data_IF_170985958739
#
_entry.id   IF_170985958739
#
_cell.length_a   1.000
_cell.length_b   1.000
_cell.length_c   1.000
_cell.angle_alpha   90.00
_cell.angle_beta   90.00
_cell.angle_gamma   90.00
#
_symmetry.space_group_name_H-M   'P 1'
#
loop_
_entity.id
_entity.type
_entity.pdbx_description
1 polymer ?
#
# COMPACT_ATOMS: atom_id res chain seq x y z
N UNK A 1 67.22 6.26 15.22
CA UNK A 1 67.78 5.13 15.06
C UNK A 1 66.62 4.00 15.01
N UNK A 2 67.15 3.53 14.11
CA UNK A 2 67.40 3.14 12.85
C UNK A 2 65.68 2.54 11.76
N UNK A 3 66.16 2.90 10.87
CA UNK A 3 65.31 2.89 9.83
C UNK A 3 65.64 1.32 9.45
N UNK A 4 64.82 0.24 8.34
CA UNK A 4 65.16 -0.49 7.85
C UNK A 4 63.89 -1.08 6.85
N UNK A 5 63.69 -0.34 5.69
CA UNK A 5 63.30 -0.53 4.11
C UNK A 5 63.75 -1.91 3.63
N UNK A 6 62.94 -3.02 3.41
CA UNK A 6 63.02 -3.84 2.13
C UNK A 6 61.47 -4.01 1.54
N UNK A 7 61.27 -3.51 0.64
CA UNK A 7 62.02 -3.51 -0.95
C UNK A 7 61.71 -5.06 -1.95
N UNK A 8 60.42 -4.93 -2.49
CA UNK A 8 60.72 -5.94 -3.83
C UNK A 8 60.30 -7.34 -3.88
N UNK A 9 59.58 -7.64 -4.36
CA UNK A 9 59.33 -8.95 -5.63
C UNK A 9 58.06 -9.11 -6.35
N UNK A 10 57.78 -8.03 -7.32
CA UNK A 10 56.59 -9.28 -8.15
C UNK A 10 57.26 -10.16 -8.67
N UNK A 11 56.56 -11.17 -9.67
CA UNK A 11 56.92 -11.70 -11.42
C UNK A 11 55.79 -11.89 -12.01
N UNK A 12 55.65 -10.98 -12.95
CA UNK A 12 54.94 -10.98 -14.25
C UNK A 12 55.21 -12.40 -15.24
N UNK A 13 54.12 -12.64 -16.08
CA UNK A 13 54.33 -13.90 -17.02
C UNK A 13 53.02 -14.58 -16.61
N UNK A 14 51.75 -14.75 -17.71
CA UNK A 14 52.36 -14.88 -18.78
C UNK A 14 50.68 -15.05 -19.78
N UNK A 15 50.64 -14.07 -21.00
CA UNK A 15 49.51 -14.12 -21.81
C UNK A 15 49.55 -15.28 -22.71
N UNK A 16 48.34 -16.11 -23.11
CA UNK A 16 47.76 -17.03 -23.58
C UNK A 16 46.71 -16.56 -24.08
N UNK A 17 46.64 -15.73 -25.18
CA UNK A 17 45.84 -15.92 -26.26
C UNK A 17 45.11 -17.61 -27.10
N UNK A 18 44.26 -17.58 -26.89
CA UNK A 18 43.63 -18.52 -28.05
C UNK A 18 42.45 -17.86 -28.63
N UNK A 19 41.88 -17.82 -30.12
CA UNK A 19 41.51 -17.66 -31.08
C UNK A 19 41.04 -18.47 -31.28
N UNK A 20 39.85 -19.09 -32.03
CA UNK A 20 39.34 -20.40 -32.64
C UNK A 20 37.84 -19.42 -32.86
N UNK A 21 38.44 -19.49 -34.66
CA UNK A 21 37.45 -19.50 -35.67
C UNK A 21 35.64 -19.80 -35.37
N UNK A 22 35.34 -18.79 -35.77
CA UNK A 22 34.10 -18.75 -36.49
C UNK A 22 33.86 -20.14 -37.95
N UNK A 23 32.43 -20.71 -37.87
CA UNK A 23 32.18 -21.17 -38.86
C UNK A 23 30.26 -20.75 -39.02
N UNK A 24 30.36 -20.33 -40.46
CA UNK A 24 29.08 -19.64 -40.68
C UNK A 24 28.26 -20.72 -41.26
N UNK A 25 27.14 -21.36 -40.98
CA UNK A 25 26.37 -21.77 -41.90
C UNK A 25 25.59 -21.51 -42.42
N UNK A 26 25.37 -20.58 -43.67
CA UNK A 26 24.90 -20.34 -44.89
C UNK A 26 23.73 -21.46 -45.40
N UNK A 27 22.55 -21.09 -45.29
CA UNK A 27 21.79 -21.93 -46.32
C UNK A 27 20.55 -21.18 -46.57
N UNK A 28 20.31 -20.99 -48.08
CA UNK A 28 19.76 -20.34 -48.87
C UNK A 28 18.63 -20.52 -49.31
N UNK A 29 18.20 -19.27 -49.64
CA UNK A 29 16.32 -19.26 -50.29
C UNK A 29 16.51 -19.31 -51.38
N UNK A 30 15.55 -20.11 -51.81
CA UNK A 30 15.15 -19.96 -53.66
C UNK A 30 13.95 -19.27 -53.84
N UNK A 31 14.51 -18.33 -54.57
CA UNK A 31 13.74 -16.77 -55.45
C UNK A 31 12.76 -17.55 -56.18
N UNK A 32 11.37 -16.94 -56.60
CA UNK A 32 10.62 -17.50 -57.64
C UNK A 32 10.41 -16.20 -58.29
N UNK A 33 10.40 -16.56 -59.86
CA UNK A 33 10.58 -15.88 -61.15
C UNK A 33 9.15 -14.78 -60.57
N UNK A 34 8.84 -13.46 -61.10
CA UNK A 34 7.84 -12.61 -61.50
C UNK A 34 7.69 -13.35 -63.00
N UNK A 35 6.50 -13.17 -63.53
CA UNK A 35 5.77 -13.04 -65.02
C UNK A 35 4.63 -12.40 -64.87
N UNK A 36 5.14 -11.14 -65.42
CA UNK A 36 4.71 -9.99 -66.11
C UNK A 36 3.10 -10.70 -66.66
N UNK A 37 1.79 -9.86 -66.54
CA UNK A 37 1.26 -10.29 -67.51
C UNK A 37 0.25 -8.72 -67.63
N UNK A 38 0.61 -8.19 -68.97
CA UNK A 38 -0.02 -6.92 -69.26
C UNK A 38 -1.07 -7.20 -69.64
N UNK A 39 -2.46 -7.07 -69.51
CA UNK A 39 -3.66 -6.84 -70.36
C UNK A 39 -4.61 -5.74 -69.52
N UNK A 40 -4.66 -4.85 -70.61
CA UNK A 40 -5.61 -3.75 -71.19
C UNK A 40 -6.63 -3.55 -70.75
N UNK A 41 -6.16 -1.41 -70.34
CA UNK A 41 -7.55 -0.80 -70.21
C UNK A 41 -8.45 -0.48 -71.04
N UNK A 42 -9.80 -0.49 -70.52
CA UNK A 42 -10.93 0.64 -71.49
C UNK A 42 -11.20 1.77 -71.04
N UNK A 43 -10.96 2.60 -71.40
CA UNK A 43 -11.28 4.00 -71.28
C UNK A 43 -12.60 3.92 -71.05
N UNK A 44 -13.47 4.47 -70.38
CA UNK A 44 -14.94 4.88 -69.90
C UNK A 44 -14.43 6.38 -69.67
N UNK A 45 -15.71 7.31 -70.37
CA UNK A 45 -15.66 8.83 -70.40
C UNK A 45 -16.58 9.10 -69.26
N UNK A 46 -15.71 10.90 -68.73
CA UNK A 46 -16.52 11.23 -67.94
C UNK A 46 -17.90 11.72 -68.08
N UNK A 47 -18.62 11.51 -67.37
CA UNK A 47 -20.17 12.16 -67.11
C UNK A 47 -20.12 12.75 -66.25
N UNK A 48 -20.05 14.15 -66.01
CA UNK A 48 -20.16 14.80 -65.21
C UNK A 48 -21.98 14.99 -64.56
N UNK A 49 -22.00 14.30 -63.20
CA UNK A 49 -22.96 14.57 -62.97
C UNK A 49 -22.93 15.07 -61.40
N UNK A 50 -23.73 16.05 -60.86
CA UNK A 50 -23.36 17.10 -59.81
C UNK A 50 -24.47 16.14 -58.99
N UNK A 51 -23.26 15.80 -57.99
CA UNK A 51 -24.16 15.01 -56.94
C UNK A 51 -24.11 16.47 -56.09
N UNK A 52 -25.49 16.93 -55.78
CA UNK A 52 -25.99 17.67 -54.20
C UNK A 52 -25.35 16.47 -53.13
N UNK A 53 -24.66 17.04 -52.28
CA UNK A 53 -24.54 16.16 -51.30
C UNK A 53 -25.56 16.76 -50.29
N UNK A 54 -25.89 15.35 -49.99
CA UNK A 54 -26.86 15.64 -48.89
C UNK A 54 -26.02 14.94 -47.89
N UNK A 55 -25.64 15.78 -46.92
CA UNK A 55 -25.27 15.03 -45.17
C UNK A 55 -26.10 14.29 -44.77
N UNK A 56 -26.12 13.05 -44.91
CA UNK A 56 -26.44 12.01 -44.42
C UNK A 56 -25.72 12.36 -42.78
N UNK A 57 -26.39 12.72 -41.80
CA UNK A 57 -25.92 12.48 -40.20
C UNK A 57 -26.15 10.99 -40.09
N UNK A 58 -24.89 10.15 -40.28
CA UNK A 58 -25.02 9.01 -39.20
C UNK A 58 -25.86 8.60 -38.38
N UNK A 59 -26.69 7.84 -38.14
CA UNK A 59 -27.37 7.79 -36.83
C UNK A 59 -26.65 7.05 -35.83
N UNK A 60 -25.78 8.03 -34.85
CA UNK A 60 -25.11 7.41 -33.82
C UNK A 60 -25.42 6.37 -33.30
N UNK A 61 -25.04 4.72 -33.68
CA UNK A 61 -25.44 3.64 -33.34
C UNK A 61 -25.33 3.33 -31.98
N UNK A 62 -26.93 3.11 -31.09
CA UNK A 62 -26.60 2.56 -29.62
C UNK A 62 -25.31 1.83 -29.31
N UNK A 63 -24.62 2.19 -28.42
CA UNK A 63 -23.22 0.95 -27.98
C UNK A 63 -23.98 -0.02 -28.38
N UNK A 64 -23.21 -1.30 -28.38
CA UNK A 64 -22.80 -2.47 -28.30
C UNK A 64 -23.02 -3.02 -27.20
N UNK A 65 -24.06 -3.78 -26.82
CA UNK A 65 -24.33 -4.29 -25.27
C UNK A 65 -22.97 -4.84 -24.59
N UNK A 66 -21.97 -5.12 -25.35
CA UNK A 66 -20.18 -5.27 -24.86
C UNK A 66 -19.76 -4.12 -24.67
N UNK A 67 -20.01 -2.97 -25.11
CA UNK A 67 -19.57 -1.56 -24.93
C UNK A 67 -20.33 -0.70 -23.47
N UNK A 68 -21.79 -1.45 -23.57
CA UNK A 68 -22.02 -1.05 -22.69
C UNK A 68 -21.87 -1.63 -21.11
N UNK A 69 -21.69 -3.09 -21.10
CA UNK A 69 -20.82 -3.69 -20.14
C UNK A 69 -19.38 -3.19 -19.81
N UNK A 70 -18.66 -3.22 -20.30
CA UNK A 70 -17.30 -2.27 -20.69
C UNK A 70 -17.44 -0.92 -19.37
N UNK A 71 -18.40 -0.20 -20.38
CA UNK A 71 -18.44 1.13 -19.80
C UNK A 71 -19.26 1.20 -17.95
N UNK A 72 -20.15 0.21 -17.83
CA UNK A 72 -20.76 0.12 -16.80
C UNK A 72 -19.20 -0.74 -15.62
N UNK A 73 -18.85 -1.98 -16.38
CA UNK A 73 -17.94 -2.44 -15.26
C UNK A 73 -16.76 -1.43 -15.02
N UNK A 74 -16.76 -0.48 -15.56
CA UNK A 74 -15.27 0.08 -15.73
C UNK A 74 -15.46 1.38 -15.10
N UNK A 75 -16.93 1.87 -14.98
CA UNK A 75 -16.99 3.35 -14.46
C UNK A 75 -16.95 3.60 -12.83
N UNK A 76 -17.36 2.56 -12.19
CA UNK A 76 -17.03 2.50 -10.75
C UNK A 76 -16.56 1.06 -10.09
N UNK A 77 -15.08 0.73 -10.83
CA UNK A 77 -14.28 0.01 -9.86
C UNK A 77 -13.21 0.64 -9.84
N UNK A 78 -12.79 0.24 -8.05
CA UNK A 78 -11.92 1.11 -7.99
C UNK A 78 -10.91 -0.65 -7.01
N UNK A 79 -9.45 -0.19 -7.53
CA UNK A 79 -8.31 -0.94 -7.54
C UNK A 79 -7.79 -0.69 -6.73
N UNK A 80 -7.83 -1.47 -5.13
CA UNK A 80 -6.96 -1.21 -4.09
C UNK A 80 -5.53 -2.05 -4.23
N UNK A 81 -4.30 -1.28 -4.32
CA UNK A 81 -3.34 -2.57 -4.42
C UNK A 81 -2.96 -2.69 -2.56
N UNK A 82 -2.76 -4.05 -1.46
CA UNK A 82 -2.46 -4.41 -0.88
C UNK A 82 -1.26 -5.08 -0.57
N UNK A 83 -0.91 -6.04 0.48
CA UNK A 83 -0.14 -7.01 0.60
C UNK A 83 -0.04 -8.08 0.02
N UNK A 84 1.01 -8.62 0.80
CA UNK A 84 0.77 -10.10 0.11
C UNK A 84 -0.21 -11.33 0.92
N UNK A 85 -0.33 -12.30 0.40
CA UNK A 85 -1.27 -13.05 0.88
C UNK A 85 -1.08 -13.39 2.64
N UNK A 86 -0.21 -13.54 2.90
CA UNK A 86 0.11 -13.56 4.32
C UNK A 86 0.02 -12.25 5.81
N UNK A 87 -0.51 -11.11 4.35
CA UNK A 87 -0.42 -9.56 5.38
C UNK A 87 -2.10 -9.19 5.73
N UNK A 88 -2.27 -8.51 6.97
CA UNK A 88 -3.33 -7.69 6.61
C UNK A 88 -3.78 -6.99 5.75
N UNK A 89 -2.98 -6.29 5.26
CA UNK A 89 -3.31 -5.60 4.06
C UNK A 89 -4.66 -6.16 3.02
N UNK A 90 -4.27 -7.99 2.73
CA UNK A 90 -5.06 -8.44 1.78
C UNK A 90 -6.65 -8.47 2.34
N UNK A 91 -6.47 -9.08 3.76
CA UNK A 91 -7.97 -9.18 4.59
C UNK A 91 -8.38 -7.83 4.96
N UNK A 92 -7.85 -6.59 4.89
CA UNK A 92 -8.41 -5.38 4.70
C UNK A 92 -9.10 -5.26 3.74
N UNK A 93 -8.47 -5.25 2.52
CA UNK A 93 -8.89 -4.98 1.39
C UNK A 93 -10.07 -6.07 0.59
N UNK A 94 -10.09 -7.04 1.15
CA UNK A 94 -10.76 -8.17 1.08
C UNK A 94 -12.61 -8.02 1.58
N UNK A 95 -12.03 -7.25 3.16
CA UNK A 95 -13.42 -6.92 3.71
C UNK A 95 -13.56 -5.75 3.14
N UNK A 96 -13.46 -4.75 2.61
CA UNK A 96 -13.91 -3.54 1.62
C UNK A 96 -14.72 -3.92 0.75
N UNK A 97 -13.65 -4.93 0.14
CA UNK A 97 -14.59 -5.33 -1.19
C UNK A 97 -16.20 -6.35 -0.73
N UNK A 98 -16.06 -6.83 0.43
CA UNK A 98 -17.53 -7.77 0.51
C UNK A 98 -18.27 -6.97 1.13
N UNK A 99 -17.91 -5.78 2.15
CA UNK A 99 -18.67 -5.04 2.40
C UNK A 99 -19.34 -3.80 1.69
N UNK A 100 -18.75 -3.14 0.64
CA UNK A 100 -18.85 -2.04 -0.24
C UNK A 100 -19.16 -2.14 -1.88
N UNK A 101 -19.24 -3.47 -2.29
CA UNK A 101 -19.29 -4.04 -3.20
C UNK A 101 -21.36 -3.04 -3.68
N UNK A 102 -21.80 -2.99 -4.25
CA UNK A 102 -22.62 -2.98 -4.54
C UNK A 102 -22.74 -3.14 -6.23
N UNK A 103 -24.51 -2.60 -6.74
CA UNK A 103 -24.57 -1.94 -8.27
C UNK A 103 -23.97 -0.83 -8.96
N UNK A 104 -23.45 -0.30 -7.90
CA UNK A 104 -22.62 1.06 -8.35
C UNK A 104 -21.66 1.31 -7.67
N UNK A 105 -20.83 0.26 -7.02
CA UNK A 105 -19.29 0.68 -6.86
C UNK A 105 -18.68 -0.59 -6.33
N UNK A 106 -17.45 -1.54 -7.34
CA UNK A 106 -16.82 -2.51 -7.19
C UNK A 106 -15.63 -2.21 -6.88
N UNK A 107 -15.11 -2.73 -5.69
CA UNK A 107 -13.57 -3.14 -5.04
C UNK A 107 -13.31 -4.40 -5.49
N UNK A 108 -11.44 -3.81 -6.43
CA UNK A 108 -10.87 -4.77 -6.56
C UNK A 108 -9.32 -5.00 -6.21
N UNK A 109 -9.66 -5.76 -4.89
CA UNK A 109 -8.06 -5.91 -3.91
C UNK A 109 -7.20 -6.84 -5.07
N UNK A 110 -6.30 -5.74 -5.10
CA UNK A 110 -4.67 -6.26 -5.95
C UNK A 110 -3.27 -6.99 -4.90
N UNK A 111 -3.06 -8.18 -4.97
CA UNK A 111 -2.33 -8.73 -4.57
C UNK A 111 -0.94 -7.78 -4.54
N UNK A 112 -0.35 -7.23 -3.55
CA UNK A 112 1.47 -6.50 -3.80
C UNK A 112 2.04 -6.87 -3.03
N UNK A 113 3.43 -6.49 -2.79
CA UNK A 113 4.09 -6.37 -1.59
C UNK A 113 4.37 -5.81 -0.25
N UNK A 114 3.36 -4.92 -0.28
CA UNK A 114 3.19 -4.24 0.82
C UNK A 114 3.58 -2.60 0.47
N UNK A 115 3.68 -1.46 1.55
CA UNK A 115 3.36 -0.64 1.59
C UNK A 115 4.38 0.41 0.64
N UNK A 116 5.86 -0.13 0.50
CA UNK A 116 7.11 0.38 -0.44
C UNK A 116 6.42 0.58 -1.54
N UNK A 117 5.94 -0.79 -1.84
CA UNK A 117 5.50 -0.73 -3.61
C UNK A 117 4.61 -0.01 -3.72
N UNK A 118 3.48 -0.39 -2.64
CA UNK A 118 2.11 0.23 -2.58
C UNK A 118 2.26 1.54 -3.33
N UNK A 119 3.33 2.47 -2.59
CA UNK A 119 3.09 3.98 -3.03
C UNK A 119 3.44 4.38 -4.54
N UNK A 120 4.48 3.24 -4.70
CA UNK A 120 4.69 3.80 -6.56
C UNK A 120 3.60 3.03 -6.87
N UNK A 121 2.94 2.15 -6.75
CA UNK A 121 1.50 1.90 -7.66
C UNK A 121 0.90 2.69 -7.96
N UNK A 122 0.46 3.42 -6.25
CA UNK A 122 -0.61 4.36 -6.49
C UNK A 122 -0.23 5.53 -7.56
N UNK A 123 1.16 5.60 -7.15
CA UNK A 123 1.74 6.75 -8.23
C UNK A 123 2.11 6.71 -9.75
N UNK A 124 2.23 5.58 -10.32
CA UNK A 124 2.69 5.60 -11.61
C UNK A 124 1.88 4.25 -12.11
N UNK A 125 1.28 3.13 -11.46
CA UNK A 125 0.59 2.21 -12.55
C UNK A 125 -0.45 2.26 -12.65
N UNK A 126 -0.98 1.98 -13.77
CA UNK A 126 -2.12 2.34 -14.73
C UNK A 126 -3.49 1.52 -13.76
N UNK A 127 -4.29 1.64 -13.32
CA UNK A 127 -5.66 1.08 -12.66
C UNK A 127 -5.51 0.87 -11.51
N UNK A 128 -4.22 1.00 -10.92
CA UNK A 128 -4.14 1.37 -9.16
C UNK A 128 -4.99 2.83 -8.86
N UNK A 129 -5.81 2.72 -8.17
CA UNK A 129 -6.36 3.67 -7.43
C UNK A 129 -6.27 4.15 -6.05
N UNK A 130 -6.01 3.17 -5.17
CA UNK A 130 -5.83 3.09 -3.95
C UNK A 130 -5.12 2.21 -3.45
N UNK A 131 -4.16 2.57 -2.78
CA UNK A 131 -3.17 1.76 -1.89
C UNK A 131 -2.88 1.77 -0.45
N UNK A 132 -2.42 0.88 0.29
CA UNK A 132 -2.08 0.28 1.96
C UNK A 132 -0.93 0.54 1.73
N UNK A 133 -0.60 1.49 2.57
CA UNK A 133 0.94 1.64 3.04
C UNK A 133 0.41 2.04 4.72
N UNK A 134 2.22 2.24 5.08
CA UNK A 134 2.06 2.33 6.64
C UNK A 134 2.79 4.04 6.58
N UNK A 135 2.73 4.79 7.44
CA UNK A 135 3.02 6.43 8.14
C UNK A 135 4.26 6.46 7.94
N UNK A 136 5.16 5.31 8.70
CA UNK A 136 6.92 5.25 8.40
C UNK A 136 7.05 5.24 6.93
N UNK A 137 6.45 4.50 5.76
CA UNK A 137 6.73 4.53 4.72
C UNK A 137 6.53 5.78 3.53
N UNK A 138 5.45 6.15 4.30
CA UNK A 138 5.22 7.51 3.68
C UNK A 138 6.34 8.84 3.93
N UNK A 139 6.73 8.74 5.54
CA UNK A 139 7.75 9.16 5.87
C UNK A 139 9.70 8.98 5.27
N UNK A 140 9.27 7.94 5.03
CA UNK A 140 10.70 7.28 4.24
C UNK A 140 11.06 8.11 3.12
N UNK A 141 10.16 7.56 2.32
CA UNK A 141 9.79 8.50 0.68
C UNK A 141 9.92 9.93 0.90
N UNK A 142 9.39 10.21 1.69
CA UNK A 142 9.62 12.43 2.19
C UNK A 142 10.98 12.22 2.20
N UNK A 143 11.63 11.53 2.97
CA UNK A 143 12.89 12.19 3.65
C UNK A 143 14.11 11.64 2.84
N UNK A 144 13.61 10.38 2.45
CA UNK A 144 15.31 9.79 1.01
C UNK A 144 14.63 11.06 -0.49
N UNK A 145 13.61 11.52 -0.66
CA UNK A 145 13.42 11.85 -1.72
C UNK A 145 14.21 10.72 -2.89
N UNK A 146 13.58 9.76 -2.44
CA UNK A 146 13.60 8.58 -4.18
C UNK A 146 13.03 8.32 -5.07
N UNK A 147 11.39 8.96 -4.47
CA UNK A 147 10.08 9.32 -5.44
C UNK A 147 10.53 11.09 -5.55
N UNK A 148 11.02 11.35 -7.31
CA UNK A 148 10.42 12.56 -7.51
C UNK A 148 9.26 13.64 -7.04
N UNK A 149 9.58 14.73 -6.49
CA UNK A 149 9.27 15.87 -6.58
C UNK A 149 8.78 15.64 -4.75
N UNK A 150 7.94 17.02 -4.58
CA UNK A 150 7.15 16.57 -2.82
C UNK A 150 5.72 15.48 -3.29
N UNK A 151 6.22 14.42 -1.89
CA UNK A 151 5.46 13.57 -2.38
C UNK A 151 4.20 13.79 -1.64
N UNK A 152 4.04 14.94 -0.55
CA UNK A 152 2.64 15.13 0.22
C UNK A 152 1.78 16.17 -1.09
N UNK A 153 2.25 16.76 -1.85
CA UNK A 153 1.54 17.22 -2.96
C UNK A 153 1.06 16.30 -3.97
N UNK A 154 1.31 15.05 -4.32
CA UNK A 154 1.05 14.42 -5.08
C UNK A 154 0.11 13.11 -4.58
N UNK A 155 0.29 12.50 -3.05
CA UNK A 155 -0.38 11.73 -2.49
C UNK A 155 -1.24 12.38 -1.68
N UNK A 156 -2.56 12.02 -2.00
CA UNK A 156 -3.46 12.32 -0.35
C UNK A 156 -3.37 10.72 0.57
N UNK A 157 -3.79 11.37 1.95
CA UNK A 157 -4.45 10.15 2.54
C UNK A 157 -6.06 9.69 2.86
N UNK A 158 -6.63 8.88 2.48
CA UNK A 158 -8.01 8.91 2.63
C UNK A 158 -8.77 8.59 4.55
N UNK A 159 -7.54 7.69 4.93
CA UNK A 159 -8.06 7.70 6.22
C UNK A 159 -6.76 6.99 7.07
N UNK A 160 -6.46 7.50 8.24
CA UNK A 160 -5.36 6.25 9.04
C UNK A 160 -6.49 4.75 9.09
N UNK A 161 -5.91 3.87 8.93
CA UNK A 161 -6.34 2.46 9.33
C UNK A 161 -6.01 2.22 10.95
N UNK A 162 -5.52 1.46 11.15
CA UNK A 162 -5.00 0.23 12.39
C UNK A 162 -3.26 0.59 12.46
N UNK A 163 -2.85 0.71 13.82
CA UNK A 163 -1.40 0.08 14.24
C UNK A 163 -1.18 -1.08 13.98
N UNK A 164 0.14 -1.58 13.26
CA UNK A 164 0.74 -2.66 12.52
C UNK A 164 2.00 -3.07 13.38
N UNK A 165 1.88 -3.85 14.38
CA UNK A 165 3.06 -4.45 15.33
C UNK A 165 3.76 -5.41 14.60
N UNK A 166 5.29 -4.52 15.05
CA UNK A 166 6.15 -5.36 14.70
C UNK A 166 6.76 -7.01 15.36
N UNK A 167 6.50 -8.07 14.88
CA UNK A 167 6.78 -9.05 15.49
C UNK A 167 8.07 -9.46 15.25
N UNK A 168 8.87 -9.76 16.26
CA UNK A 168 10.14 -10.45 15.75
C UNK A 168 10.37 -11.82 16.38
N UNK A 169 10.00 -13.24 15.60
CA UNK A 169 9.77 -14.58 15.53
C UNK A 169 11.32 -15.09 15.46
N UNK A 170 11.72 -16.18 17.10
CA UNK A 170 13.04 -16.13 16.93
C UNK A 170 12.83 -17.84 17.43
N UNK A 171 13.84 -18.91 17.74
CA UNK A 171 14.29 -19.81 18.58
C UNK A 171 14.14 -19.28 19.91
N UNK A 172 13.65 -20.46 20.61
CA UNK A 172 13.63 -20.27 22.28
C UNK A 172 15.45 -19.60 22.95
N UNK A 173 16.21 -19.99 22.07
CA UNK A 173 17.52 -19.14 22.58
C UNK A 173 17.99 -18.17 22.40
N UNK A 174 17.15 -17.54 21.87
CA UNK A 174 17.14 -16.46 21.73
C UNK A 174 16.06 -15.52 22.73
N UNK A 175 17.02 -14.64 23.73
CA UNK A 175 16.24 -13.80 24.98
C UNK A 175 15.57 -12.51 24.73
N UNK A 176 16.91 -12.24 24.01
CA UNK A 176 16.78 -10.34 23.70
C UNK A 176 17.03 -9.90 22.58
N UNK A 177 16.85 -8.94 22.13
CA UNK A 177 16.98 -8.78 21.06
C UNK A 177 19.28 -8.25 20.48
N UNK A 178 19.58 -8.34 22.01
CA UNK A 178 21.07 -8.05 22.17
C UNK A 178 21.59 -9.84 21.56
N UNK A 179 21.00 -10.72 21.84
CA UNK A 179 20.85 -12.16 21.56
C UNK A 179 21.15 -12.32 19.99
N UNK A 180 20.37 -11.57 18.72
CA UNK A 180 20.57 -11.12 17.33
C UNK A 180 21.73 -10.59 17.48
N UNK A 181 22.55 -10.08 18.15
CA UNK A 181 23.63 -9.15 17.13
C UNK A 181 24.48 -10.47 16.54
N UNK A 182 25.03 -9.58 15.41
CA UNK A 182 25.58 -10.69 14.35
C UNK A 182 25.03 -12.06 13.78
N UNK A 183 24.21 -12.58 14.03
CA UNK A 183 23.29 -13.38 13.85
C UNK A 183 22.47 -12.72 12.40
N UNK A 184 22.40 -14.00 11.95
CA UNK A 184 21.43 -13.62 10.28
C UNK A 184 19.77 -13.59 11.01
N UNK A 185 19.00 -12.52 10.62
CA UNK A 185 17.83 -12.27 10.69
C UNK A 185 17.02 -11.77 9.72
N UNK A 186 15.90 -12.55 9.00
CA UNK A 186 15.25 -12.20 8.34
C UNK A 186 14.66 -11.16 8.24
N UNK A 187 14.23 -9.66 7.15
CA UNK A 187 13.89 -8.64 7.03
C UNK A 187 12.36 -8.88 5.83
N UNK A 188 11.69 -10.06 5.75
CA UNK A 188 11.40 -10.09 4.87
C UNK A 188 11.47 -10.16 3.06
N UNK A 189 10.73 -9.85 2.14
CA UNK A 189 10.97 -9.79 1.00
C UNK A 189 12.36 -8.75 0.32
N UNK A 190 13.03 -8.56 -0.20
CA UNK A 190 13.39 -7.13 -0.38
C UNK A 190 12.86 -6.41 -1.49
N UNK A 191 12.79 -4.76 -0.75
CA UNK A 191 12.44 -3.48 -0.70
C UNK A 191 10.36 -3.91 -0.42
N UNK A 192 10.66 -4.69 0.46
CA UNK A 192 9.32 -5.02 1.41
C UNK A 192 8.94 -3.38 2.56
N UNK A 193 8.06 -2.83 2.86
CA UNK A 193 7.85 -2.45 3.90
C UNK A 193 8.94 -2.77 5.38
N UNK A 194 8.58 -3.85 5.59
CA UNK A 194 9.12 -4.98 6.81
C UNK A 194 10.65 -4.68 6.76
N UNK A 195 11.38 -5.07 5.47
CA UNK A 195 12.47 -4.47 5.15
C UNK A 195 13.26 -3.52 5.79
N UNK A 196 12.43 -2.16 5.47
CA UNK A 196 12.77 -0.76 5.60
C UNK A 196 12.72 -0.54 6.73
N UNK A 197 11.30 -0.88 7.63
CA UNK A 197 11.07 -0.67 9.13
C UNK A 197 11.89 -1.18 9.89
N UNK A 198 12.19 -2.42 9.35
CA UNK A 198 13.27 -3.37 10.55
C UNK A 198 14.89 -3.19 10.65
N UNK A 199 15.31 -1.94 9.26
CA UNK A 199 16.14 -1.96 9.37
C UNK A 199 16.13 -0.43 10.16
N UNK A 200 15.59 0.18 10.21
CA UNK A 200 15.28 1.53 10.48
C UNK A 200 15.45 1.25 12.46
N UNK A 201 14.43 0.24 12.96
CA UNK A 201 14.06 0.12 14.33
C UNK A 201 15.50 -0.65 15.02
N UNK A 202 16.48 -1.59 13.63
CA UNK A 202 17.39 -2.20 14.70
C UNK A 202 18.68 -1.48 14.84
N UNK A 203 18.41 -0.21 13.32
CA UNK A 203 19.37 0.84 13.51
C UNK A 203 19.52 1.57 14.69
N UNK A 204 18.00 1.93 15.16
CA UNK A 204 17.64 3.05 16.20
C UNK A 204 18.13 2.54 18.00
N UNK A 205 17.81 0.86 17.46
CA UNK A 205 18.63 0.36 18.90
C UNK A 205 19.22 -0.35 19.15
N UNK A 206 20.79 -0.10 17.84
CA UNK A 206 22.05 -0.15 17.87
C UNK A 206 22.00 -1.56 17.69
N UNK A 207 21.58 -3.23 17.13
CA UNK A 207 21.42 -3.57 17.30
C UNK A 207 21.63 -3.93 15.84
N UNK A 208 22.68 -4.51 15.65
CA UNK A 208 23.99 -5.07 14.12
C UNK A 208 23.52 -6.55 13.78
N UNK A 209 22.82 -6.77 13.07
CA UNK A 209 22.22 -8.30 12.77
C UNK A 209 23.00 -8.50 11.02
N UNK A 210 23.12 -9.19 10.73
CA UNK A 210 23.47 -9.66 9.32
C UNK A 210 22.10 -10.21 8.32
N UNK A 211 21.65 -8.99 8.33
CA UNK A 211 19.99 -9.50 7.52
C UNK A 211 20.39 -10.35 6.29
N UNK A 212 19.01 -10.40 5.84
CA UNK A 212 18.78 -11.66 4.74
C UNK A 212 17.88 -11.34 4.52
N UNK A 213 17.13 -11.67 3.42
CA UNK A 213 16.08 -11.33 3.10
C UNK A 213 15.02 -12.53 2.29
N UNK A 214 14.31 -12.99 2.76
CA UNK A 214 13.32 -14.32 2.15
C UNK A 214 11.58 -14.27 2.65
N UNK A 215 11.07 -14.62 1.77
CA UNK A 215 9.48 -15.00 2.43
C UNK A 215 9.36 -15.46 4.16
N UNK A 216 8.37 -15.12 4.56
CA UNK A 216 7.55 -15.65 5.76
C UNK A 216 7.53 -17.19 6.16
N UNK A 217 7.56 -17.75 5.21
CA UNK A 217 7.37 -19.22 5.03
C UNK A 217 8.05 -20.01 5.20
N UNK A 218 9.54 -18.94 4.11
CA UNK A 218 11.05 -19.65 3.94
C UNK A 218 11.56 -19.50 5.64
N UNK A 219 11.69 -18.09 5.71
CA UNK A 219 11.67 -17.90 7.04
C UNK A 219 12.16 -18.72 8.39
N UNK A 220 10.69 -19.02 8.71
CA UNK A 220 10.10 -20.18 9.76
C UNK A 220 10.69 -21.46 9.79
N UNK A 221 10.94 -21.66 8.17
CA UNK A 221 11.31 -22.66 8.19
C UNK A 221 12.91 -23.14 8.00
N UNK A 222 13.38 -21.84 8.37
CA UNK A 222 14.92 -21.53 7.95
C UNK A 222 15.15 -21.34 9.69
N UNK A 223 14.44 -20.91 10.22
CA UNK A 223 14.55 -20.49 11.95
C UNK A 223 14.72 -21.99 12.26
N UNK A 224 14.06 -23.02 11.81
CA UNK A 224 13.66 -24.33 12.65
C UNK A 224 14.82 -24.73 12.38
N UNK A 225 15.69 -24.68 11.09
CA UNK A 225 16.72 -25.82 10.70
C UNK A 225 17.95 -25.36 11.32
N UNK A 226 18.02 -23.69 12.24
CA UNK A 226 18.92 -22.95 12.89
C UNK A 226 20.00 -22.42 11.81
N UNK A 227 19.35 -22.56 10.18
CA UNK A 227 20.21 -21.26 9.39
C UNK A 227 19.92 -19.98 9.50
N UNK A 228 18.92 -19.38 10.10
CA UNK A 228 18.53 -18.01 10.58
C UNK A 228 18.14 -18.37 12.09
N UNK A 229 18.55 -17.04 12.78
CA UNK A 229 18.20 -17.01 14.30
C UNK A 229 16.86 -16.04 14.27
N UNK A 230 16.05 -15.52 13.72
CA UNK A 230 14.77 -14.87 13.75
C UNK A 230 14.48 -14.08 12.60
N UNK A 231 13.43 -13.79 12.75
CA UNK A 231 12.35 -13.20 11.41
C UNK A 231 11.90 -11.67 11.53
N UNK A 232 11.47 -10.96 11.09
CA UNK A 232 10.64 -9.78 11.55
C UNK A 232 9.54 -9.85 10.61
N UNK A 233 7.72 -9.63 11.21
CA UNK A 233 6.92 -9.49 10.66
C UNK A 233 6.28 -8.03 10.91
N UNK A 234 6.02 -7.17 9.73
CA UNK A 234 5.37 -6.48 10.62
C UNK A 234 3.43 -6.21 9.76
N UNK A 235 3.02 -6.44 10.08
CA UNK A 235 1.61 -6.77 10.99
C UNK A 235 0.23 -6.53 11.11
N UNK A 236 -0.74 -6.31 11.07
CA UNK A 236 -1.82 -6.03 12.57
C UNK A 236 -2.16 -7.57 13.18
N UNK A 237 -2.17 -7.27 14.45
CA UNK A 237 -2.24 -8.46 15.33
C UNK A 237 -3.86 -8.84 15.20
N UNK A 238 -4.55 -10.36 15.42
CA UNK A 238 -3.06 -11.53 14.33
C UNK A 238 -2.43 -11.25 13.88
N UNK A 239 -1.10 -11.73 13.64
CA UNK A 239 -0.68 -11.83 12.51
C UNK A 239 -0.53 -13.29 11.95
N UNK A 240 -1.68 -13.72 10.57
CA UNK A 240 -2.09 -15.09 10.32
C UNK A 240 -1.06 -16.00 10.41
N UNK A 241 0.25 -15.63 9.49
CA UNK A 241 1.29 -16.38 10.18
C UNK A 241 1.95 -16.70 10.84
N UNK A 242 1.56 -15.99 11.83
CA UNK A 242 2.30 -15.98 13.27
C UNK A 242 1.26 -16.85 14.10
N UNK A 243 0.17 -16.27 14.29
CA UNK A 243 -0.61 -16.96 14.74
C UNK A 243 -1.27 -18.70 14.96
N UNK A 244 -0.94 -18.91 13.47
CA UNK A 244 -0.89 -20.36 12.96
C UNK A 244 0.49 -21.72 13.15
N UNK A 245 1.36 -20.91 13.71
CA UNK A 245 2.70 -21.64 14.78
C UNK A 245 2.32 -22.46 15.49
N UNK A 246 2.77 -24.18 15.41
CA UNK A 246 2.42 -24.39 16.61
C UNK A 246 3.19 -24.82 17.76
N UNK A 247 2.94 -25.24 18.97
CA UNK A 247 3.49 -24.94 20.15
C UNK A 247 4.99 -26.14 20.16
N UNK A 248 4.85 -27.24 19.49
CA UNK A 248 5.97 -28.22 19.25
C UNK A 248 6.94 -27.28 18.25
N UNK A 249 6.92 -26.19 17.21
CA UNK A 249 7.77 -25.71 16.44
C UNK A 249 9.16 -24.79 17.66
N UNK A 250 8.60 -25.30 18.94
CA UNK A 250 9.70 -24.31 19.81
C UNK A 250 9.90 -22.86 19.56
N UNK A 251 9.15 -22.07 19.08
CA UNK A 251 9.09 -20.71 18.77
C UNK A 251 8.98 -19.63 19.96
N UNK A 252 9.15 -18.43 19.80
CA UNK A 252 8.60 -17.41 20.65
C UNK A 252 8.71 -16.34 20.02
N UNK A 253 8.04 -14.90 20.74
CA UNK A 253 8.43 -13.69 20.20
C UNK A 253 9.32 -12.97 21.05
N UNK A 254 10.03 -12.42 20.76
CA UNK A 254 11.16 -11.22 21.21
C UNK A 254 10.54 -10.10 21.44
N UNK A 255 10.89 -9.57 22.78
CA UNK A 255 10.05 -8.14 23.11
C UNK A 255 11.29 -7.07 22.83
N UNK A 256 10.98 -6.03 22.06
CA UNK A 256 11.17 -5.13 21.47
C UNK A 256 11.41 -3.31 22.57
N UNK A 257 12.47 -3.78 22.87
CA UNK A 257 12.15 -2.53 24.24
C UNK A 257 11.87 -1.27 23.44
N UNK A 258 10.68 -0.47 24.23
CA UNK A 258 10.50 0.89 23.93
C UNK A 258 10.65 2.11 24.34
N UNK A 259 11.81 2.62 23.49
CA UNK A 259 12.71 3.61 24.65
C UNK A 259 12.60 5.46 23.64
N UNK A 260 12.88 6.15 24.58
CA UNK A 260 12.94 7.66 24.01
C UNK A 260 13.35 7.52 22.43
N UNK A 261 14.22 7.22 22.32
CA UNK A 261 14.69 7.03 20.50
C UNK A 261 13.43 6.47 19.46
N UNK A 262 12.78 5.57 19.84
CA UNK A 262 11.60 5.09 19.09
C UNK A 262 10.26 5.78 19.43
N UNK A 263 9.99 6.50 20.27
CA UNK A 263 9.04 7.13 20.78
C UNK A 263 8.78 8.56 19.83
N UNK A 264 9.68 9.16 18.90
CA UNK A 264 9.18 10.26 18.36
C UNK A 264 9.15 9.53 16.82
N UNK A 265 8.74 8.12 16.89
CA UNK A 265 9.00 7.85 15.07
C UNK A 265 8.07 6.67 15.18
N UNK A 266 7.88 5.87 16.31
CA UNK A 266 7.23 4.98 16.59
C UNK A 266 5.56 4.84 17.52
N UNK A 267 4.81 4.01 17.40
CA UNK A 267 3.77 4.21 18.54
C UNK A 267 4.65 2.91 19.25
N UNK A 268 4.25 2.61 20.42
CA UNK A 268 4.11 1.62 21.63
C UNK A 268 3.21 0.57 21.40
N UNK A 269 3.13 -0.70 20.79
CA UNK A 269 2.71 -1.56 20.52
C UNK A 269 2.88 -2.74 21.86
N UNK A 270 1.82 -3.67 21.71
CA UNK A 270 1.43 -4.41 22.81
C UNK A 270 0.88 -6.05 22.17
N UNK A 271 1.93 -7.58 22.74
CA UNK A 271 1.57 -8.75 21.92
C UNK A 271 0.75 -9.48 23.05
N UNK A 272 -0.19 -9.69 23.13
CA UNK A 272 -1.25 -10.48 23.83
C UNK A 272 -0.67 -11.73 23.69
N UNK A 273 -0.94 -12.82 25.16
CA UNK A 273 -0.56 -14.13 24.96
C UNK A 273 -1.87 -14.58 24.29
N UNK A 274 -3.00 -14.39 24.28
CA UNK A 274 -4.48 -14.57 24.26
C UNK A 274 -4.70 -14.70 22.15
N UNK A 275 -3.66 -13.67 21.70
CA UNK A 275 -3.52 -13.70 19.67
C UNK A 275 -2.56 -14.69 19.58
N UNK A 276 -1.60 -15.15 20.51
CA UNK A 276 -0.46 -15.95 20.51
C UNK A 276 -0.26 -16.99 21.10
N UNK A 277 -1.22 -17.90 21.66
CA UNK A 277 -1.01 -18.73 22.69
C UNK A 277 0.10 -19.63 22.62
N UNK A 278 0.79 -20.05 21.85
CA UNK A 278 1.97 -20.89 21.57
C UNK A 278 3.46 -20.82 21.31
N UNK A 279 3.37 -18.83 20.96
CA UNK A 279 4.47 -17.87 21.19
C UNK A 279 4.90 -17.28 22.41
N UNK A 280 4.06 -16.89 22.69
CA UNK A 280 3.95 -15.90 24.44
C UNK A 280 3.81 -16.93 25.40
N UNK A 281 4.30 -16.97 26.08
CA UNK A 281 4.11 -17.99 27.54
C UNK A 281 3.19 -17.40 28.51
N UNK A 282 2.32 -18.12 28.85
CA UNK A 282 0.98 -18.18 29.60
C UNK A 282 0.80 -16.87 31.10
N UNK A 283 0.24 -16.05 30.62
CA UNK A 283 0.17 -14.44 31.71
C UNK A 283 1.11 -13.56 31.13
N UNK A 284 1.72 -13.91 30.29
CA UNK A 284 2.55 -12.39 29.73
C UNK A 284 2.04 -12.02 28.21
N UNK A 285 2.61 -10.83 28.19
CA UNK A 285 2.62 -9.95 27.01
C UNK A 285 3.72 -8.99 26.76
N UNK A 286 3.95 -9.46 25.52
CA UNK A 286 4.91 -9.05 24.79
C UNK A 286 4.87 -7.28 24.52
N UNK A 287 6.13 -6.38 24.88
CA UNK A 287 6.16 -4.78 24.39
C UNK A 287 6.68 -4.66 23.23
N UNK A 288 6.21 -4.45 22.12
CA UNK A 288 6.97 -3.69 20.84
C UNK A 288 7.03 -2.90 20.39
N UNK A 289 7.04 -2.22 19.42
CA UNK A 289 7.03 -1.16 18.02
C UNK A 289 5.92 -1.42 17.22
N UNK A 290 4.76 -0.11 17.05
CA UNK A 290 3.78 -0.51 16.02
C UNK A 290 3.94 1.02 14.70
N UNK A 291 3.51 0.90 13.75
CA UNK A 291 3.48 2.08 12.99
C UNK A 291 1.88 1.95 12.71
N UNK A 292 1.14 3.33 12.01
CA UNK A 292 -0.04 3.12 11.64
C UNK A 292 0.06 2.76 10.16
N UNK A 293 -1.24 2.25 9.80
CA UNK A 293 -1.48 2.09 8.55
C UNK A 293 -2.32 2.77 8.07
N UNK A 294 -2.24 3.14 6.06
CA UNK A 294 -3.16 4.29 6.05
C UNK A 294 -3.65 3.38 4.33
N UNK A 295 -4.92 4.17 4.24
CA UNK A 295 -5.15 4.11 2.90
C UNK A 295 -5.04 5.73 1.66
N UNK A 296 -3.88 5.50 1.01
CA UNK A 296 -3.85 6.31 0.39
C UNK A 296 -4.06 6.38 -1.17
N UNK A 297 -4.37 7.96 -1.69
CA UNK A 297 -4.69 8.01 -3.50
C UNK A 297 -4.04 8.89 -3.70
N UNK A 298 -3.63 8.88 -5.37
CA UNK A 298 -2.98 9.87 -5.79
C UNK A 298 -3.81 11.26 -5.72
N UNK A 299 -3.41 12.38 -5.52
CA UNK A 299 -4.08 13.49 -5.53
C UNK A 299 -4.96 13.97 -7.13
N UNK A 300 -5.84 13.67 -7.08
CA UNK A 300 -6.96 13.22 -7.98
C UNK A 300 -7.51 14.80 -7.67
N UNK A 301 -7.57 15.34 -9.27
CA UNK A 301 -8.26 16.91 -9.21
C UNK A 301 -9.87 16.72 -9.39
N UNK A 302 -10.49 17.21 -8.66
CA UNK A 302 -12.11 17.74 -8.76
C UNK A 302 -12.57 17.50 -10.16
N UNK A 303 -13.73 16.86 -10.49
CA UNK A 303 -13.99 16.59 -11.29
C UNK A 303 -13.56 15.70 -13.00
N UNK A 304 -12.50 15.24 -12.02
CA UNK A 304 -12.06 13.76 -13.04
C UNK A 304 -12.92 12.21 -12.53
N UNK A 305 -12.76 11.43 -13.71
CA UNK A 305 -13.37 10.40 -13.50
C UNK A 305 -12.40 9.78 -12.50
N UNK A 306 -11.16 9.80 -12.20
CA UNK A 306 -10.52 9.51 -11.02
C UNK A 306 -10.91 9.73 -9.35
N UNK A 307 -10.89 10.83 -9.58
CA UNK A 307 -11.83 11.59 -8.22
C UNK A 307 -12.86 11.01 -7.53
N UNK A 308 -13.21 10.96 -8.80
CA UNK A 308 -15.61 10.30 -8.57
C UNK A 308 -15.50 9.64 -8.37
N UNK A 309 -14.54 8.02 -8.42
CA UNK A 309 -14.67 7.16 -8.20
C UNK A 309 -13.93 6.73 -6.72
N UNK A 310 -12.77 7.57 -6.42
CA UNK A 310 -12.25 7.23 -5.25
C UNK A 310 -13.66 8.18 -4.08
N UNK A 311 -13.71 9.52 -4.59
CA UNK A 311 -14.85 9.87 -4.02
C UNK A 311 -16.01 9.16 -3.32
N UNK A 312 -16.79 8.22 -4.03
CA UNK A 312 -17.37 7.21 -4.02
C UNK A 312 -17.21 5.90 -3.39
N UNK A 313 -15.83 5.50 -3.35
CA UNK A 313 -15.21 4.98 -2.58
C UNK A 313 -15.57 5.35 -1.07
N UNK A 314 -15.40 6.83 -0.80
CA UNK A 314 -14.87 7.38 0.03
C UNK A 314 -16.39 7.38 0.92
N UNK A 315 -17.18 7.64 0.13
CA UNK A 315 -18.80 8.11 0.81
C UNK A 315 -18.89 6.01 1.37
N UNK A 316 -19.11 5.43 0.30
CA UNK A 316 -19.52 3.99 0.91
C UNK A 316 -18.70 3.49 2.02
N UNK A 317 -17.14 3.99 2.49
CA UNK A 317 -16.08 3.09 3.62
C UNK A 317 -16.86 4.00 4.72
N UNK A 318 -17.21 5.68 4.76
CA UNK A 318 -17.59 6.16 5.61
C UNK A 318 -18.92 5.71 6.40
N UNK A 319 -20.17 5.72 5.09
CA UNK A 319 -21.35 5.35 6.01
C UNK A 319 -21.24 4.21 6.03
N UNK A 320 -20.51 2.89 5.90
CA UNK A 320 -21.01 1.61 6.14
C UNK A 320 -20.07 0.68 6.86
N UNK A 321 -19.16 2.15 7.67
CA UNK A 321 -17.85 1.57 8.51
C UNK A 321 -18.56 1.13 10.00
N UNK A 322 -19.61 1.03 10.33
CA UNK A 322 -20.39 -0.03 11.38
C UNK A 322 -19.92 -1.29 11.16
N UNK A 323 -20.41 -1.68 10.13
CA UNK A 323 -20.48 -3.16 9.50
C UNK A 323 -19.01 -3.41 9.40
N UNK A 324 -18.17 -2.75 9.20
CA UNK A 324 -16.66 -3.31 8.84
C UNK A 324 -16.10 -4.08 10.46
N UNK A 325 -16.89 -3.09 11.00
CA UNK A 325 -16.17 -3.20 12.67
C UNK A 325 -17.02 -4.73 13.38
N UNK A 326 -18.28 -5.28 13.03
CA UNK A 326 -18.32 -6.65 13.26
C UNK A 326 -17.68 -7.79 12.55
N UNK A 327 -17.86 -8.92 13.28
CA UNK A 327 -17.30 -10.33 12.78
C UNK A 327 -18.09 -10.71 11.37
N UNK A 328 -17.88 -10.96 10.79
CA UNK A 328 -16.53 -12.23 10.27
C UNK A 328 -15.36 -10.78 10.01
N UNK A 329 -15.39 -9.45 9.97
CA UNK A 329 -14.48 -8.50 9.72
C UNK A 329 -12.93 -8.86 10.24
N UNK A 330 -11.95 -8.53 9.73
CA UNK A 330 -11.07 -8.47 10.77
C UNK A 330 -11.23 -8.17 12.34
N UNK A 331 -10.08 -7.81 13.03
CA UNK A 331 -10.58 -7.00 14.63
C UNK A 331 -10.01 -5.91 14.33
N UNK A 332 -9.05 -5.56 13.75
CA UNK A 332 -8.15 -4.50 13.23
C UNK A 332 -9.05 -3.37 13.42
N UNK A 333 -10.42 -3.22 12.38
CA UNK A 333 -11.30 -2.34 11.88
C UNK A 333 -11.83 -1.77 13.32
N UNK A 334 -11.85 -2.46 14.84
CA UNK A 334 -12.16 -1.87 15.73
C UNK A 334 -11.14 -0.89 16.38
N UNK A 335 -9.43 -0.84 15.81
CA UNK A 335 -9.18 0.19 16.32
C UNK A 335 -8.69 1.05 15.60
N UNK A 336 -9.72 1.52 14.20
CA UNK A 336 -9.38 2.17 13.08
C UNK A 336 -10.22 3.49 13.31
N UNK A 337 -10.17 4.99 13.66
CA UNK A 337 -10.75 6.01 13.98
C UNK A 337 -10.68 6.48 12.58
N UNK A 338 -11.93 6.62 11.95
CA UNK A 338 -12.09 7.31 10.43
C UNK A 338 -11.21 8.94 10.19
N UNK A 339 -11.63 9.49 11.63
CA UNK A 339 -11.69 11.37 12.08
C UNK A 339 -9.68 11.68 12.24
N UNK A 340 -9.01 10.36 12.88
CA UNK A 340 -7.64 10.20 12.84
C UNK A 340 -7.17 10.92 11.97
N UNK A 341 -6.55 12.11 12.28
CA UNK A 341 -5.29 13.02 11.73
C UNK A 341 -4.02 12.56 11.01
N UNK A 342 -3.54 12.34 10.18
CA UNK A 342 -1.91 12.08 9.59
C UNK A 342 -1.38 13.40 9.54
N UNK A 343 -0.04 13.86 10.44
CA UNK A 343 0.26 15.14 10.40
C UNK A 343 1.31 14.97 9.07
N UNK A 344 1.11 16.24 8.72
CA UNK A 344 2.29 16.45 7.78
C UNK A 344 1.38 15.94 5.93
N UNK A 345 0.36 15.29 5.96
CA UNK A 345 -0.30 15.05 5.39
C UNK A 345 -1.68 15.40 4.67
N UNK A 346 -2.28 15.68 3.65
CA UNK A 346 -3.28 16.46 3.04
C UNK A 346 -4.61 15.02 3.37
N UNK A 347 -5.30 15.38 3.69
CA UNK A 347 -6.40 14.10 3.74
C UNK A 347 -7.30 14.86 2.06
N UNK A 348 -7.57 13.35 1.36
CA UNK A 348 -8.04 13.45 0.40
C UNK A 348 -9.63 14.45 0.52
N UNK A 349 -10.23 15.38 -0.64
CA UNK A 349 -10.80 16.37 -0.34
C UNK A 349 -12.42 15.59 0.18
N UNK A 350 -12.64 14.72 -0.62
CA UNK A 350 -14.13 13.87 -0.62
C UNK A 350 -14.16 12.90 1.04
N UNK A 351 -12.93 12.93 1.84
CA UNK A 351 -13.19 12.13 2.92
C UNK A 351 -13.33 13.27 3.87
N UNK A 352 -12.63 14.80 4.27
CA UNK A 352 -12.01 15.73 4.58
C UNK A 352 -13.84 16.27 4.19
N UNK A 353 -14.35 16.45 3.62
CA UNK A 353 -15.80 17.19 3.40
C UNK A 353 -16.57 16.32 4.36
N UNK A 354 -16.48 14.67 3.86
CA UNK A 354 -17.91 14.03 4.55
C UNK A 354 -17.96 13.98 5.93
N UNK A 355 -16.45 14.27 6.75
CA UNK A 355 -16.11 14.17 8.36
C UNK A 355 -16.77 15.12 8.58
N UNK A 356 -16.24 16.70 7.86
CA UNK A 356 -16.66 17.94 8.41
C UNK A 356 -18.41 17.59 8.35
N UNK A 357 -18.92 17.67 7.10
CA UNK A 357 -20.65 17.20 7.65
C UNK A 357 -21.19 16.40 8.44
N UNK A 358 -20.64 15.22 8.46
CA UNK A 358 -20.88 14.29 9.86
C UNK A 358 -20.73 15.26 11.27
N UNK A 359 -19.97 16.21 11.10
CA UNK A 359 -19.49 16.89 12.69
C UNK A 359 -20.57 18.22 12.90
N UNK A 360 -20.75 18.45 11.37
CA UNK A 360 -22.21 19.69 11.39
C UNK A 360 -23.33 19.18 11.69
N UNK A 361 -23.44 17.75 11.11
CA UNK A 361 -24.71 16.95 11.62
C UNK A 361 -24.90 16.75 13.19
N UNK A 362 -23.52 15.95 13.72
CA UNK A 362 -23.48 15.87 15.47
C UNK A 362 -23.65 17.40 16.08
N UNK A 363 -23.26 18.26 15.32
CA UNK A 363 -23.51 19.59 15.78
C UNK A 363 -24.84 19.96 15.81
N UNK A 364 -25.65 19.89 15.15
CA UNK A 364 -27.04 20.52 14.63
C UNK A 364 -27.78 19.51 15.75
N UNK A 365 -27.59 18.20 15.44
CA UNK A 365 -28.12 17.32 16.69
C UNK A 365 -28.10 17.54 17.72
N UNK A 366 -27.34 18.21 18.68
CA UNK A 366 -26.83 18.46 19.84
C UNK A 366 -27.52 19.86 20.40
N UNK A 367 -27.14 20.97 19.46
CA UNK A 367 -27.90 22.25 19.42
C UNK A 367 -28.87 22.23 18.86
N UNK A 368 -30.14 21.89 17.77
CA UNK A 368 -31.18 22.18 17.52
C UNK A 368 -32.55 20.94 18.29
N UNK A 369 -32.02 20.63 19.45
CA UNK A 369 -32.78 20.01 20.29
C UNK A 369 -33.54 20.85 20.98
N UNK A 370 -34.22 21.84 20.30
CA UNK A 370 -34.85 22.65 21.28
C UNK A 370 -35.30 24.26 20.24
N UNK A 371 -34.39 24.63 19.15
CA UNK A 371 -35.06 25.50 18.64
C UNK A 371 -34.99 24.78 17.34
N UNK A 372 -36.39 25.91 16.14
CA UNK A 372 -36.38 25.71 14.76
C UNK A 372 -34.77 25.71 13.61
N UNK A 373 -35.62 24.75 12.77
CA UNK A 373 -34.34 25.26 11.89
C UNK A 373 -33.69 26.13 11.01
N UNK A 374 -32.26 26.62 11.36
CA UNK A 374 -32.19 27.84 10.18
C UNK A 374 -33.35 28.05 8.69
N UNK A 375 -34.15 29.18 8.97
CA UNK A 375 -34.88 29.64 7.56
C UNK A 375 -34.46 30.62 6.25
N UNK A 376 -33.29 31.47 7.45
CA UNK A 376 -33.33 32.96 6.45
C UNK A 376 -31.60 32.34 6.97
N UNK A 377 -30.64 33.43 5.50
CA UNK A 377 -29.68 33.29 5.25
C UNK A 377 -28.70 33.85 6.53
N UNK A 378 -29.20 34.91 7.15
CA UNK A 378 -28.41 35.30 8.71
C UNK A 378 -28.37 34.11 9.60
N UNK A 379 -29.44 33.48 9.68
CA UNK A 379 -29.44 32.19 10.52
C UNK A 379 -28.97 31.07 10.40
N UNK A 380 -28.79 30.64 9.13
CA UNK A 380 -27.57 30.21 8.61
C UNK A 380 -25.71 30.24 9.06
N UNK A 381 -26.03 31.64 8.43
CA UNK A 381 -24.70 31.88 8.95
C UNK A 381 -23.78 32.28 10.36
N UNK A 382 -25.17 32.47 11.07
CA UNK A 382 -25.15 32.24 12.87
C UNK A 382 -24.65 30.89 13.27
N UNK A 383 -25.94 30.35 12.51
CA UNK A 383 -25.21 28.41 12.76
C UNK A 383 -24.24 28.14 12.50
N UNK A 384 -23.45 28.61 11.34
CA UNK A 384 -22.35 28.14 11.06
C UNK A 384 -21.22 28.38 11.78
N UNK A 385 -21.18 29.43 12.24
CA UNK A 385 -20.10 30.26 13.35
C UNK A 385 -20.20 29.51 14.32
N UNK A 386 -21.57 29.03 15.03
CA UNK A 386 -21.28 28.58 16.06
C UNK A 386 -20.79 27.10 15.57
N UNK A 387 -20.77 26.79 15.05
CA UNK A 387 -20.32 25.19 14.39
C UNK A 387 -18.80 25.39 14.71
N UNK A 388 -18.28 26.40 13.65
CA UNK A 388 -16.98 26.43 13.85
C UNK A 388 -16.12 26.41 15.38
N UNK A 389 -16.79 27.45 16.16
CA UNK A 389 -16.63 27.89 17.76
C UNK A 389 -16.63 26.31 18.33
N UNK A 390 -17.33 25.83 18.42
CA UNK A 390 -17.68 24.19 18.73
C UNK A 390 -16.73 23.53 18.14
N UNK A 391 -16.54 23.27 17.08
CA UNK A 391 -15.83 22.26 16.29
C UNK A 391 -14.22 22.42 16.60
N UNK A 392 -13.90 23.85 16.93
CA UNK A 392 -12.23 24.09 17.47
C UNK A 392 -12.25 23.93 18.90
N UNK A 393 -13.57 23.64 20.18
CA UNK A 393 -13.20 23.83 21.02
C UNK A 393 -13.49 22.08 21.60
N UNK A 394 -13.92 21.39 20.66
CA UNK A 394 -14.11 19.54 20.67
C UNK A 394 -12.64 19.26 20.14
N UNK A 395 -11.99 19.52 19.29
CA UNK A 395 -10.63 19.36 18.77
C UNK A 395 -9.62 19.90 19.49
N UNK A 396 -9.46 20.59 20.89
CA UNK A 396 -9.10 21.04 21.78
C UNK A 396 -9.45 20.15 22.99
N UNK A 397 -9.80 19.84 23.15
CA UNK A 397 -10.61 18.56 24.11
C UNK A 397 -9.95 17.22 24.03
N UNK A 398 -9.51 16.54 22.43
CA UNK A 398 -9.22 15.26 22.04
C UNK A 398 -7.43 15.32 21.96
N UNK A 399 -6.98 16.26 22.19
CA UNK A 399 -5.39 16.92 22.52
C UNK A 399 -4.76 16.95 24.11
#
# INVERSE_FOLDING_TARGET
>A
MIALACALMLPAGALAQAQGRSQAHSQAHPQARSQERSQERPQIQAHSQTQTQATTSEPKHAPRLEEQWKEKLNANTVAIIAGSPEETYLDISHDLAVVLNDENLRILPIVGLGGAQNIRDVLYLKGVDIGITSSQMLRYFASTGELSGALDQRLDYITRLYPEEMHVLASRDVKTLDDLKDKKVNFSEAGSSTEITARDVFGLLSVSVQEVNMSQADAIAAIKKGDIAATVVISGKPAGVLSRIPASDNLHLVEIPFNRTLENIYIQGQLEQALYPNLIDSGQSIQTVAVDSVLITNNWQPGTDRYRRVAKFVEALFSHFGELQKPPRHPKWQEVDLAKELPGWQRFPAAQDWLQQAKFEEFRTKYQAGNASPTTPTEKQRLFKEFLEWSQNESRKQR
#
